data_IF_023932190311
#
_entry.id   IF_023932190311
#
_cell.length_a   1.000
_cell.length_b   1.000
_cell.length_c   1.000
_cell.angle_alpha   90.00
_cell.angle_beta   90.00
_cell.angle_gamma   90.00
#
_symmetry.space_group_name_H-M   'P 1'
#
loop_
_entity.id
_entity.type
_entity.pdbx_description
1 polymer ?
#
# COMPACT_ATOMS: atom_id res chain seq x y z
N UNK A 1 19.57 -16.90 25.97
CA UNK A 1 19.45 -15.24 24.84
C UNK A 1 18.34 -15.35 24.48
N UNK A 2 17.10 -14.89 25.09
CA UNK A 2 15.77 -14.22 24.51
C UNK A 2 15.67 -13.98 23.26
N UNK A 3 15.50 -14.23 21.93
CA UNK A 3 14.96 -13.67 21.33
C UNK A 3 13.41 -13.37 21.65
N UNK A 4 13.58 -11.73 21.74
CA UNK A 4 12.34 -10.65 22.08
C UNK A 4 11.53 -10.82 20.53
N UNK A 5 10.64 -11.64 20.60
CA UNK A 5 9.56 -11.74 19.55
C UNK A 5 8.64 -9.87 19.78
N UNK A 6 8.61 -9.18 18.88
CA UNK A 6 8.04 -7.98 19.00
C UNK A 6 6.41 -8.14 19.77
N UNK A 7 6.22 -7.91 20.66
CA UNK A 7 4.61 -8.06 21.31
C UNK A 7 3.87 -7.29 20.09
N UNK A 8 2.79 -8.49 20.16
CA UNK A 8 1.65 -8.08 19.70
C UNK A 8 1.17 -6.93 20.12
N UNK A 9 0.82 -5.89 19.43
CA UNK A 9 0.08 -4.82 19.83
C UNK A 9 -1.31 -4.73 20.29
N UNK A 10 -1.80 -4.23 21.42
CA UNK A 10 -2.53 -4.95 22.34
C UNK A 10 -4.33 -4.95 21.79
N UNK A 11 -5.09 -6.09 21.89
CA UNK A 11 -6.14 -6.12 21.58
C UNK A 11 -7.08 -4.62 21.20
N UNK A 12 -7.05 -4.11 20.18
CA UNK A 12 -8.10 -3.03 19.86
C UNK A 12 -9.31 -3.18 20.16
N UNK A 13 -9.88 -1.78 20.30
CA UNK A 13 -11.66 -2.39 20.53
C UNK A 13 -12.40 -1.92 18.65
N UNK A 14 -14.06 -2.44 18.72
CA UNK A 14 -14.38 -1.87 17.95
C UNK A 14 -14.30 -0.62 17.25
N UNK A 15 -14.58 0.06 18.43
CA UNK A 15 -14.42 1.49 18.06
C UNK A 15 -13.30 1.96 17.27
N UNK A 16 -11.67 1.52 18.25
CA UNK A 16 -10.50 1.83 17.37
C UNK A 16 -10.30 1.17 15.46
N UNK A 17 -11.34 -0.18 15.49
CA UNK A 17 -11.32 -0.81 14.39
C UNK A 17 -11.77 0.34 13.08
N UNK A 18 -13.58 0.80 13.54
CA UNK A 18 -14.02 1.63 12.72
C UNK A 18 -13.35 2.98 12.35
N UNK A 19 -12.59 3.42 13.27
CA UNK A 19 -11.70 4.69 13.06
C UNK A 19 -10.65 4.48 12.30
N UNK A 20 -9.57 3.50 12.70
CA UNK A 20 -8.89 3.10 11.58
C UNK A 20 -8.94 3.00 10.09
N UNK A 21 -10.38 2.19 9.47
CA UNK A 21 -10.97 1.63 8.48
C UNK A 21 -11.42 3.30 7.95
N UNK A 22 -11.63 4.13 8.53
CA UNK A 22 -12.30 5.42 8.49
C UNK A 22 -10.91 6.03 7.82
N UNK A 23 -10.13 6.32 8.83
CA UNK A 23 -8.55 6.79 8.16
C UNK A 23 -7.67 6.41 6.76
N UNK A 24 -7.94 5.08 6.63
CA UNK A 24 -7.57 4.08 5.78
C UNK A 24 -8.25 4.62 4.40
N UNK A 25 -9.26 4.24 4.43
CA UNK A 25 -10.53 4.82 3.33
C UNK A 25 -10.17 6.51 3.12
N UNK A 26 -9.85 7.07 4.05
CA UNK A 26 -9.67 8.48 3.69
C UNK A 26 -8.03 8.72 2.94
N UNK A 27 -6.74 8.05 3.30
CA UNK A 27 -5.79 7.89 2.59
C UNK A 27 -6.28 7.28 1.28
N UNK A 28 -6.96 6.40 1.29
CA UNK A 28 -6.86 5.89 -0.18
C UNK A 28 -7.63 6.87 -1.32
N UNK A 29 -8.39 7.45 -0.50
CA UNK A 29 -9.16 8.80 -1.46
C UNK A 29 -7.86 9.51 -1.71
N UNK A 30 -7.28 10.42 -0.77
CA UNK A 30 -6.32 11.13 -1.19
C UNK A 30 -5.20 11.06 -2.37
N UNK A 31 -4.37 9.51 -2.17
CA UNK A 31 -3.75 9.14 -3.17
C UNK A 31 -4.30 8.48 -4.73
N UNK A 32 -5.55 8.24 -4.95
CA UNK A 32 -6.44 8.11 -6.08
C UNK A 32 -6.52 10.00 -6.67
N UNK A 33 -6.62 10.75 -5.89
CA UNK A 33 -6.81 12.13 -5.97
C UNK A 33 -5.52 12.38 -6.55
N UNK A 34 -4.32 12.07 -6.00
CA UNK A 34 -2.57 12.85 -6.31
C UNK A 34 -1.95 11.38 -7.15
N UNK A 35 -2.85 11.86 -8.41
CA UNK A 35 -2.19 10.64 -9.56
C UNK A 35 -1.11 11.41 -10.44
N UNK A 36 -0.36 12.46 -9.86
CA UNK A 36 0.78 12.87 -9.75
C UNK A 36 2.07 12.70 -8.86
N UNK A 37 1.55 11.76 -7.64
CA UNK A 37 2.43 11.38 -7.28
C UNK A 37 2.88 9.70 -7.75
N UNK A 38 4.04 9.43 -7.96
CA UNK A 38 3.93 7.97 -9.14
C UNK A 38 4.77 7.12 -7.74
N UNK A 39 3.86 5.97 -7.32
CA UNK A 39 4.63 4.32 -6.85
C UNK A 39 6.03 4.71 -6.73
N UNK A 40 6.81 4.64 -7.59
CA UNK A 40 8.38 4.62 -7.65
C UNK A 40 8.98 5.86 -6.74
N UNK A 41 8.05 7.21 -6.46
CA UNK A 41 8.38 8.10 -5.46
C UNK A 41 8.36 8.18 -3.95
N UNK A 42 7.23 6.96 -3.98
CA UNK A 42 6.87 6.82 -2.22
C UNK A 42 7.50 5.48 -1.76
N UNK A 43 7.87 4.63 -2.59
CA UNK A 43 9.18 3.93 -2.54
C UNK A 43 10.18 4.57 -2.05
N UNK A 44 11.13 5.12 -2.64
CA UNK A 44 12.32 5.95 -2.35
C UNK A 44 12.04 6.83 -1.29
N UNK A 45 10.89 7.49 -0.89
CA UNK A 45 10.82 8.48 0.29
C UNK A 45 10.60 7.27 1.56
N UNK A 46 9.62 6.49 1.49
CA UNK A 46 8.94 6.16 2.12
C UNK A 46 8.82 4.85 2.85
N UNK A 47 9.00 3.66 1.58
CA UNK A 47 9.76 2.86 1.44
C UNK A 47 8.14 1.56 1.19
N UNK A 48 7.30 2.27 0.88
CA UNK A 48 5.70 1.85 0.63
C UNK A 48 5.32 2.75 -0.35
N UNK A 49 4.37 1.70 -1.37
CA UNK A 49 3.51 2.41 -2.20
C UNK A 49 2.01 2.02 -2.33
N UNK A 50 0.95 2.40 -3.30
CA UNK A 50 -0.20 2.14 -3.80
C UNK A 50 -0.20 0.53 -3.92
N UNK A 51 0.78 -0.22 -4.51
CA UNK A 51 0.68 -1.61 -4.33
C UNK A 51 0.73 -2.36 -3.32
N UNK A 52 1.91 -2.23 -1.61
CA UNK A 52 2.01 -2.56 -1.00
C UNK A 52 0.86 -2.73 0.06
N UNK A 53 -0.22 -1.59 0.04
CA UNK A 53 -1.15 -1.43 0.50
C UNK A 53 -2.24 -1.94 0.18
N UNK A 54 -2.09 -2.31 -1.39
CA UNK A 54 -2.95 -3.64 -2.23
C UNK A 54 -2.49 -4.81 -1.12
N UNK A 55 -1.28 -5.75 -1.18
CA UNK A 55 -0.71 -6.45 -0.84
C UNK A 55 -0.99 -6.96 0.75
N UNK A 56 -0.60 -5.52 1.86
CA UNK A 56 -1.14 -5.63 2.71
C UNK A 56 -2.79 -5.99 2.84
N UNK A 57 -3.52 -4.97 2.10
CA UNK A 57 -5.31 -5.98 2.27
C UNK A 57 -5.61 -7.23 1.92
N UNK A 58 -4.60 -7.17 0.87
CA UNK A 58 -4.93 -9.10 0.80
C UNK A 58 -4.51 -9.85 1.56
N UNK A 59 -3.58 -9.53 2.77
CA UNK A 59 -3.12 -10.27 3.50
C UNK A 59 -4.00 -10.28 4.67
N UNK A 60 -4.60 -9.28 5.08
CA UNK A 60 -5.59 -8.91 6.09
C UNK A 60 -6.85 -9.70 6.05
N UNK A 61 -7.19 -10.23 4.77
CA UNK A 61 -8.22 -10.56 3.96
C UNK A 61 -8.36 -12.10 3.94
N UNK A 62 -6.40 -12.83 3.89
CA UNK A 62 -6.45 -13.95 4.09
C UNK A 62 -6.17 -14.24 5.26
N UNK A 63 -6.06 -13.24 6.13
CA UNK A 63 -5.65 -13.70 7.83
C UNK A 63 -7.29 -14.12 8.39
N UNK A 64 -8.41 -13.09 8.02
CA UNK A 64 -9.71 -13.27 8.14
C UNK A 64 -10.35 -14.46 7.07
N UNK A 65 -9.78 -15.03 6.60
CA UNK A 65 -10.48 -16.27 6.06
C UNK A 65 -11.09 -15.74 4.67
N UNK A 66 -10.66 -14.80 4.19
CA UNK A 66 -11.54 -14.13 2.89
C UNK A 66 -10.45 -14.30 1.87
N UNK A 67 -10.70 -15.15 0.88
CA UNK A 67 -9.93 -15.28 -0.12
C UNK A 67 -9.85 -14.15 -1.08
N UNK A 68 -9.33 -12.93 -1.35
CA UNK A 68 -9.27 -11.79 -2.32
C UNK A 68 -7.64 -12.10 -3.12
N UNK A 69 -8.03 -12.09 -4.75
CA UNK A 69 -7.13 -11.94 -5.41
C UNK A 69 -6.28 -10.92 -5.49
N UNK A 70 -4.98 -10.58 -6.00
CA UNK A 70 -4.16 -9.22 -6.25
C UNK A 70 -4.97 -8.68 -6.92
N UNK A 71 -5.52 -8.81 -7.92
CA UNK A 71 -5.72 -7.73 -8.93
C UNK A 71 -7.25 -6.82 -7.97
N UNK A 72 -7.65 -7.95 -7.10
CA UNK A 72 -9.32 -7.21 -6.56
C UNK A 72 -8.30 -6.27 -5.48
N UNK A 73 -7.44 -6.58 -4.57
CA UNK A 73 -7.21 -5.50 -4.28
C UNK A 73 -6.62 -4.50 -4.70
N UNK A 74 -5.42 -4.65 -5.56
CA UNK A 74 -5.57 -3.50 -6.22
C UNK A 74 -6.11 -2.35 -6.54
N UNK A 75 -7.47 -3.13 -7.53
CA UNK A 75 -8.98 -2.64 -7.70
C UNK A 75 -9.33 -1.44 -6.34
N UNK A 76 -9.25 -2.59 -5.60
CA UNK A 76 -9.92 -1.80 -3.88
C UNK A 76 -8.90 -0.54 -3.77
N UNK A 77 -7.44 -0.69 -4.18
CA UNK A 77 -6.73 0.21 -3.40
C UNK A 77 -6.56 1.55 -4.61
N UNK A 78 -6.70 1.20 -6.10
CA UNK A 78 -6.53 2.30 -6.78
C UNK A 78 -8.05 2.69 -7.10
N UNK A 79 -9.10 2.27 -6.94
CA UNK A 79 -10.41 2.61 -7.43
C UNK A 79 -11.04 2.37 -8.39
N UNK A 80 -10.02 1.70 -9.53
CA UNK A 80 -10.34 1.32 -11.12
C UNK A 80 -9.43 0.09 -10.96
N UNK A 81 -9.52 -0.52 -11.84
CA UNK A 81 -8.75 -1.96 -12.57
C UNK A 81 -6.98 -1.16 -12.87
N UNK A 82 -6.35 -1.93 -12.19
CA UNK A 82 -5.09 -1.53 -11.98
C UNK A 82 -4.40 -1.19 -13.87
N UNK A 83 -4.97 -1.91 -14.78
CA UNK A 83 -4.44 -1.51 -16.15
C UNK A 83 -5.01 -0.40 -16.63
N UNK A 84 -6.35 -0.18 -16.49
CA UNK A 84 -7.16 1.41 -16.43
C UNK A 84 -5.64 2.56 -16.16
N UNK A 85 -5.43 2.58 -14.91
CA UNK A 85 -4.99 3.41 -13.74
C UNK A 85 -3.49 3.59 -14.43
N UNK A 86 -2.61 2.06 -14.80
CA UNK A 86 -1.85 2.27 -16.07
C UNK A 86 -1.36 3.37 -16.82
N UNK A 87 -2.15 2.78 -17.63
CA UNK A 87 -2.59 3.72 -19.27
C UNK A 87 -2.79 5.31 -18.97
N UNK A 88 -3.52 5.55 -17.55
CA UNK A 88 -3.94 6.89 -17.78
C UNK A 88 -3.31 7.32 -16.89
N UNK A 89 -2.57 6.51 -15.53
CA UNK A 89 -1.38 7.60 -14.69
C UNK A 89 0.09 7.51 -14.86
N UNK A 90 0.35 6.05 -14.84
CA UNK A 90 1.48 5.59 -14.82
C UNK A 90 2.71 5.71 -15.50
N UNK A 91 3.36 6.90 -15.55
CA UNK A 91 4.49 7.15 -16.24
C UNK A 91 5.54 6.74 -16.32
N UNK A 92 6.36 6.21 -16.91
CA UNK A 92 7.73 5.13 -16.80
C UNK A 92 8.63 5.97 -16.30
N UNK A 93 9.60 5.10 -15.26
CA UNK A 93 10.14 5.65 -13.76
C UNK A 93 11.67 6.39 -14.98
N UNK A 94 12.02 7.09 -14.93
CA UNK A 94 13.43 7.64 -14.90
C UNK A 94 14.31 7.12 -14.64
N UNK A 95 15.71 7.03 -15.43
CA UNK A 95 16.77 6.65 -14.82
C UNK A 95 17.36 6.98 -13.58
N UNK A 96 16.97 8.50 -13.05
CA UNK A 96 17.41 8.55 -12.11
C UNK A 96 16.55 8.46 -10.77
N UNK A 97 14.96 8.34 -10.65
CA UNK A 97 14.60 7.59 -10.00
C UNK A 97 14.90 5.84 -9.87
N UNK A 98 14.89 5.67 -11.16
CA UNK A 98 15.64 3.98 -10.82
C UNK A 98 16.94 4.36 -9.99
N UNK A 99 18.05 4.77 -10.18
CA UNK A 99 19.27 4.75 -9.19
C UNK A 99 18.81 5.33 -7.78
N UNK A 100 17.74 6.25 -7.30
CA UNK A 100 17.10 6.61 -6.40
C UNK A 100 16.56 5.70 -5.69
N UNK A 101 15.67 4.67 -6.16
CA UNK A 101 15.18 3.21 -5.80
C UNK A 101 16.22 2.34 -5.26
N UNK A 102 17.41 2.24 -6.65
CA UNK A 102 18.09 0.89 -5.57
C UNK A 102 18.90 1.85 -4.92
N UNK A 103 19.35 2.83 -4.63
CA UNK A 103 19.64 3.62 -3.13
C UNK A 103 19.40 3.11 -2.43
N UNK A 104 17.95 3.78 -2.19
CA UNK A 104 17.18 3.47 -0.94
C UNK A 104 16.91 2.19 -0.64
N UNK A 105 16.64 1.36 -1.44
CA UNK A 105 16.27 -0.18 -1.10
C UNK A 105 17.38 -0.81 -0.59
N UNK A 106 18.81 -0.15 -0.71
CA UNK A 106 20.08 -0.92 0.09
C UNK A 106 20.70 -0.19 1.20
N UNK A 107 19.51 0.58 1.71
CA UNK A 107 19.97 1.84 3.01
C UNK A 107 18.82 1.03 3.83
#
# INVERSE_FOLDING_TARGET
MACNEPEAPPARSTENDALEAAAFRKLLAHLRQRTDVQNIDLMILAGFCRNCLADWYQEAAAQSGLAIDKEQAREHVYGMPMAEWKTRHQLPATPEQMARFDAAMRA
#
